data_IF_025402600275
#
_entry.id   IF_025402600275
#
_cell.length_a   1.000
_cell.length_b   1.000
_cell.length_c   1.000
_cell.angle_alpha   90.00
_cell.angle_beta   90.00
_cell.angle_gamma   90.00
#
_symmetry.space_group_name_H-M   'P 1'
#
loop_
_entity.id
_entity.type
_entity.pdbx_description
1 polymer ?
#
# COMPACT_ATOMS: atom_id res chain seq x y z
N UNK A 1 -2.78 -0.37 7.68
CA UNK A 1 -3.96 0.90 8.03
C UNK A 1 -4.09 0.85 9.65
N UNK A 2 -4.77 2.25 9.84
CA UNK A 2 -4.62 2.65 11.38
C UNK A 2 -5.92 3.46 11.93
N UNK A 3 -6.17 3.32 12.86
CA UNK A 3 -7.81 3.91 13.05
C UNK A 3 -7.22 5.39 13.76
N UNK A 4 -7.76 6.39 13.47
CA UNK A 4 -7.28 7.51 13.38
C UNK A 4 -9.07 8.39 14.10
N UNK A 5 -9.03 8.80 15.72
CA UNK A 5 -10.08 8.64 16.37
C UNK A 5 -11.38 8.26 16.01
N UNK A 6 -12.18 7.75 15.02
CA UNK A 6 -13.69 6.96 14.75
C UNK A 6 -13.16 6.65 13.13
N UNK A 7 -11.89 6.85 12.45
CA UNK A 7 -12.36 6.18 11.33
C UNK A 7 -10.94 5.57 10.88
N UNK A 8 -10.97 4.34 10.14
CA UNK A 8 -9.69 3.81 9.63
C UNK A 8 -8.89 4.71 8.34
N UNK A 9 -7.73 5.27 8.34
CA UNK A 9 -6.83 5.78 7.29
C UNK A 9 -6.10 4.60 6.67
N UNK A 10 -5.60 4.62 5.08
CA UNK A 10 -4.62 4.43 4.77
C UNK A 10 -3.79 4.85 5.04
N UNK A 11 -2.45 4.03 5.43
CA UNK A 11 -1.16 4.20 5.46
C UNK A 11 -0.15 3.94 4.54
N UNK A 12 0.86 4.34 4.24
CA UNK A 12 1.90 4.21 3.87
C UNK A 12 2.98 2.85 4.22
N UNK A 13 2.65 1.69 3.64
CA UNK A 13 3.19 0.64 3.84
C UNK A 13 4.71 0.38 4.47
N UNK A 14 5.50 1.26 3.59
CA UNK A 14 7.08 1.34 3.80
C UNK A 14 7.23 3.00 4.27
N UNK A 15 6.30 3.50 4.30
CA UNK A 15 6.64 4.99 5.14
C UNK A 15 5.90 5.03 6.19
N UNK A 16 5.78 4.53 7.52
CA UNK A 16 5.60 4.45 9.00
C UNK A 16 4.88 5.59 9.34
N UNK A 17 3.44 6.21 9.57
CA UNK A 17 3.28 7.27 9.92
C UNK A 17 2.75 8.35 8.56
N UNK A 18 3.00 7.84 7.53
CA UNK A 18 1.83 8.68 6.26
C UNK A 18 0.95 7.83 6.06
N UNK A 19 -0.22 8.96 6.05
CA UNK A 19 -1.20 8.28 5.64
C UNK A 19 -1.70 9.20 4.38
N UNK A 20 -2.30 8.36 3.59
CA UNK A 20 -2.91 8.61 2.51
C UNK A 20 -4.23 9.62 2.79
N UNK A 21 -4.30 10.69 2.16
CA UNK A 21 -5.44 11.48 1.97
C UNK A 21 -6.36 11.42 1.37
N UNK A 22 -7.84 11.10 1.59
CA UNK A 22 -9.07 10.78 1.57
C UNK A 22 -9.43 11.99 0.20
N UNK A 23 -9.28 10.79 -1.16
CA UNK A 23 -9.87 11.91 -2.08
C UNK A 23 -9.22 12.70 -2.46
N UNK A 24 -8.05 12.84 -2.08
CA UNK A 24 -6.56 14.05 -2.63
C UNK A 24 -5.65 12.75 -3.25
N UNK A 25 -4.96 12.81 -4.17
CA UNK A 25 -3.73 12.13 -4.68
C UNK A 25 -2.82 12.34 -3.17
N UNK A 26 -2.22 11.40 -3.07
CA UNK A 26 -0.89 10.94 -2.39
C UNK A 26 0.15 11.85 -2.86
N UNK A 27 1.14 12.61 -2.26
CA UNK A 27 2.42 13.31 -3.13
C UNK A 27 3.61 12.64 -2.53
N UNK A 28 4.46 12.56 -3.34
CA UNK A 28 5.64 12.05 -2.96
C UNK A 28 6.59 13.39 -2.13
N UNK A 29 6.56 12.87 -0.78
CA UNK A 29 7.34 14.33 -0.37
C UNK A 29 9.09 13.87 -0.25
N UNK A 30 9.62 14.60 0.14
CA UNK A 30 11.37 14.28 0.49
C UNK A 30 12.20 15.06 1.03
N UNK A 31 12.50 14.80 2.44
CA UNK A 31 13.68 16.32 3.18
C UNK A 31 14.14 17.09 2.26
N UNK A 32 15.47 16.27 1.50
CA UNK A 32 16.35 16.12 0.48
C UNK A 32 16.06 16.99 -0.80
N UNK A 33 14.72 16.46 -1.29
CA UNK A 33 14.17 16.83 -2.88
C UNK A 33 13.04 17.26 -2.99
N UNK A 34 12.71 17.53 -1.76
CA UNK A 34 11.00 18.31 -1.41
C UNK A 34 10.04 17.50 -3.01
N UNK A 35 9.57 18.63 -3.35
CA UNK A 35 8.85 18.20 -4.38
C UNK A 35 9.09 17.78 -5.68
N UNK A 36 10.61 17.70 -5.99
CA UNK A 36 10.96 17.54 -7.38
C UNK A 36 11.45 16.07 -7.13
N UNK A 37 11.13 15.04 -5.68
CA UNK A 37 10.57 13.60 -5.40
C UNK A 37 10.19 13.06 -6.33
N UNK A 38 9.62 11.57 -7.49
CA UNK A 38 11.61 11.00 -7.07
C UNK A 38 12.51 11.09 -8.34
N UNK A 39 13.24 10.93 -7.48
CA UNK A 39 14.84 11.87 -8.15
C UNK A 39 15.63 10.25 -8.51
N UNK A 40 16.36 10.35 -9.71
CA UNK A 40 17.50 9.20 -10.18
C UNK A 40 18.52 9.33 -9.33
N UNK A 41 18.95 7.81 -8.50
CA UNK A 41 20.01 7.70 -8.04
C UNK A 41 19.75 7.95 -6.28
N UNK A 42 18.43 8.68 -6.20
CA UNK A 42 17.68 8.49 -4.23
C UNK A 42 16.49 7.75 -4.30
N UNK A 43 16.48 7.11 -3.16
CA UNK A 43 15.26 6.26 -2.60
C UNK A 43 14.06 7.01 -2.88
N UNK A 44 14.02 8.35 -3.35
CA UNK A 44 12.68 8.72 -2.55
C UNK A 44 11.17 8.27 -3.97
N UNK A 45 9.85 8.40 -3.09
CA UNK A 45 9.10 8.70 -4.42
C UNK A 45 7.91 7.66 -3.61
N UNK A 46 6.69 7.41 -4.31
CA UNK A 46 6.09 6.54 -3.98
C UNK A 46 6.03 5.33 -4.76
N UNK A 47 6.04 3.96 -3.73
CA UNK A 47 6.47 3.30 -4.30
C UNK A 47 5.60 1.93 -4.67
N UNK A 48 5.49 1.58 -6.25
CA UNK A 48 4.38 0.42 -6.69
C UNK A 48 4.92 -0.83 -7.56
N UNK A 49 4.33 -1.83 -6.98
CA UNK A 49 4.64 -3.02 -8.04
C UNK A 49 4.07 -3.24 -9.28
N UNK A 50 4.87 -3.65 -10.12
CA UNK A 50 4.85 -3.99 -11.68
C UNK A 50 3.19 -5.55 -11.50
N UNK A 51 3.54 -6.21 -10.47
CA UNK A 51 2.73 -7.01 -10.62
C UNK A 51 2.05 -7.41 -9.21
N UNK A 52 1.08 -7.74 -8.84
CA UNK A 52 0.22 -8.37 -7.66
C UNK A 52 1.04 -9.45 -6.89
N UNK A 53 1.36 -10.63 -7.60
CA UNK A 53 2.69 -11.49 -6.75
C UNK A 53 3.72 -11.01 -6.04
N UNK A 54 4.50 -10.10 -6.65
CA UNK A 54 5.33 -8.96 -5.94
C UNK A 54 5.27 -8.70 -4.79
N UNK A 55 3.97 -7.89 -4.94
CA UNK A 55 3.02 -6.87 -3.30
C UNK A 55 2.85 -8.11 -2.55
N UNK A 56 2.37 -9.24 -2.84
CA UNK A 56 2.07 -10.72 -2.30
C UNK A 56 3.35 -11.23 -1.13
N UNK A 57 4.44 -10.93 -1.88
CA UNK A 57 5.78 -11.91 -1.78
C UNK A 57 6.27 -10.27 -0.83
N UNK A 58 6.25 -9.11 -0.54
CA UNK A 58 6.57 -8.24 0.01
C UNK A 58 5.68 -8.60 1.53
N UNK A 59 4.62 -8.77 0.91
CA UNK A 59 3.39 -8.84 2.52
C UNK A 59 4.12 -10.43 3.30
N UNK A 60 3.90 -11.29 2.65
CA UNK A 60 4.33 -12.32 3.31
C UNK A 60 5.98 -12.61 4.13
N UNK A 61 6.86 -11.91 3.47
CA UNK A 61 8.11 -11.47 4.36
C UNK A 61 7.77 -10.58 5.46
N UNK A 62 6.93 -9.55 5.16
CA UNK A 62 6.85 -8.30 6.34
C UNK A 62 6.21 -8.88 7.78
N UNK A 63 5.00 -9.93 7.23
CA UNK A 63 4.43 -10.62 8.10
C UNK A 63 5.08 -11.87 9.01
N UNK A 64 5.87 -11.98 8.70
CA UNK A 64 6.67 -13.11 9.26
C UNK A 64 6.65 -14.81 8.73
N UNK A 65 5.67 -14.33 7.32
CA UNK A 65 5.87 -15.92 6.91
C UNK A 65 7.40 -16.11 6.05
N UNK A 66 8.55 -16.87 6.98
CA UNK A 66 9.72 -17.30 6.22
C UNK A 66 8.84 -18.54 6.27
N UNK A 67 9.56 -18.77 4.78
CA UNK A 67 9.18 -20.02 3.70
C UNK A 67 10.20 -21.23 4.93
N UNK A 68 9.09 -22.37 5.83
CA UNK A 68 10.09 -23.30 6.22
C UNK A 68 9.95 -24.46 5.04
N UNK A 69 11.37 -24.68 4.46
CA UNK A 69 11.41 -25.77 3.85
C UNK A 69 10.49 -26.63 3.26
N UNK A 70 10.43 -26.60 2.07
CA UNK A 70 9.45 -27.49 1.07
C UNK A 70 8.09 -27.49 1.30
N UNK A 71 7.16 -27.18 1.94
CA UNK A 71 6.37 -27.13 1.44
C UNK A 71 5.47 -25.66 1.23
N UNK A 72 4.66 -25.06 -0.10
CA UNK A 72 4.26 -24.04 -0.62
C UNK A 72 2.78 -23.87 0.32
N UNK A 73 2.71 -23.51 1.54
CA UNK A 73 1.69 -23.07 2.01
C UNK A 73 0.59 -22.06 1.44
N UNK A 74 -0.32 -21.73 0.89
CA UNK A 74 -0.54 -20.30 0.84
C UNK A 74 -1.14 -19.48 1.78
N UNK A 75 -0.67 -19.67 2.74
CA UNK A 75 -1.32 -19.55 4.00
C UNK A 75 -0.24 -18.06 4.30
N UNK A 76 -1.54 -16.89 4.30
CA UNK A 76 -0.68 -15.54 5.03
C UNK A 76 -0.68 -16.02 6.50
N UNK A 77 0.47 -15.28 7.04
CA UNK A 77 0.55 -15.70 8.61
C UNK A 77 -0.65 -14.92 9.67
N UNK A 78 -0.94 -15.82 10.82
CA UNK A 78 -1.55 -14.44 11.36
C UNK A 78 -1.64 -12.66 11.70
N UNK A 79 -2.37 -12.73 10.74
CA UNK A 79 -2.37 -10.65 10.73
C UNK A 79 -1.75 -10.67 12.51
N UNK A 80 -1.26 -9.85 12.88
CA UNK A 80 -1.50 -9.23 14.03
C UNK A 80 -2.61 -8.89 14.53
N UNK A 81 -3.75 -9.44 15.26
CA UNK A 81 -4.65 -9.04 15.69
C UNK A 81 -5.75 -8.13 15.41
N UNK A 82 -5.99 -6.78 15.02
CA UNK A 82 -6.27 -5.96 15.20
C UNK A 82 -5.73 -4.94 13.61
N UNK A 83 -4.94 -5.29 13.20
CA UNK A 83 -4.34 -4.43 12.10
C UNK A 83 -4.78 -4.88 10.53
N UNK A 84 -5.88 -4.56 9.78
CA UNK A 84 -5.78 -5.13 8.47
C UNK A 84 -4.89 -4.59 7.35
N UNK A 85 -4.86 -4.93 6.29
CA UNK A 85 -3.54 -4.99 5.47
C UNK A 85 -4.65 -4.80 4.00
N UNK A 86 -4.13 -3.96 3.62
CA UNK A 86 -4.82 -3.28 2.27
C UNK A 86 -3.63 -3.58 1.34
N UNK A 87 -4.09 -4.47 -0.16
CA UNK A 87 -2.92 -4.48 -1.01
C UNK A 87 -4.26 -3.82 -2.42
N UNK A 88 -3.54 -3.08 -3.34
CA UNK A 88 -4.59 -2.58 -4.70
C UNK A 88 -3.74 -2.39 -4.97
N UNK A 89 -4.38 -1.42 -6.41
CA UNK A 89 -4.28 -1.18 -7.50
C UNK A 89 -4.23 0.26 -7.67
N UNK A 90 -3.28 0.70 -7.87
CA UNK A 90 -3.13 2.44 -8.15
C UNK A 90 -2.82 3.44 -9.39
N UNK A 91 -3.31 4.06 -9.41
CA UNK A 91 -2.94 5.12 -10.24
C UNK A 91 -1.78 6.15 -10.22
N UNK A 92 -0.62 5.79 -10.84
CA UNK A 92 0.69 6.88 -10.72
C UNK A 92 0.73 7.62 -12.09
N UNK A 93 0.99 8.86 -11.60
CA UNK A 93 1.37 10.30 -12.17
C UNK A 93 2.64 10.98 -11.68
N UNK A 94 2.52 12.21 -12.50
CA UNK A 94 3.69 13.30 -12.62
C UNK A 94 4.74 12.80 -13.44
N UNK A 95 5.90 12.73 -12.37
CA UNK A 95 7.53 11.83 -12.62
C UNK A 95 6.94 10.52 -11.95
N UNK A 96 7.36 9.38 -13.13
CA UNK A 96 7.10 8.48 -13.11
C UNK A 96 8.54 7.87 -13.27
N UNK A 97 9.41 7.03 -12.79
CA UNK A 97 10.91 6.17 -12.49
C UNK A 97 10.07 4.27 -12.77
N UNK A 98 10.27 3.95 -13.48
CA UNK A 98 10.59 2.80 -13.84
C UNK A 98 11.41 2.08 -13.10
N UNK A 99 11.12 0.54 -12.50
CA UNK A 99 12.01 -0.21 -11.79
C UNK A 99 12.23 -1.22 -12.09
N UNK A 100 13.05 -2.28 -11.51
CA UNK A 100 13.24 -3.89 -11.97
C UNK A 100 11.49 -4.28 -12.08
N UNK A 101 11.49 -3.75 -10.45
CA UNK A 101 9.97 -4.68 -10.10
C UNK A 101 8.75 -3.72 -9.61
N UNK A 102 8.75 -2.38 -10.32
CA UNK A 102 7.74 -1.59 -10.62
C UNK A 102 8.40 -0.19 -10.47
N UNK A 103 7.84 0.84 -9.93
CA UNK A 103 7.81 2.17 -9.98
C UNK A 103 7.73 2.72 -9.38
N UNK A 104 8.37 4.04 -8.94
CA UNK A 104 8.50 5.45 -8.16
C UNK A 104 7.76 6.30 -8.75
N UNK A 105 7.04 7.01 -8.30
CA UNK A 105 5.72 8.39 -9.21
C UNK A 105 6.19 8.87 -7.97
N UNK A 106 5.64 10.00 -8.43
CA UNK A 106 5.80 11.42 -7.42
C UNK A 106 4.35 11.63 -6.74
N UNK A 107 3.30 11.35 -7.77
CA UNK A 107 1.85 10.75 -7.48
C UNK A 107 1.76 9.77 -7.19
N UNK A 108 0.46 9.39 -6.89
CA UNK A 108 -0.52 8.09 -6.35
C UNK A 108 -1.44 8.12 -6.09
N UNK A 109 -2.70 7.77 -6.11
CA UNK A 109 -4.09 7.34 -5.92
C UNK A 109 -4.66 6.05 -6.09
N UNK A 110 -4.78 5.01 -5.29
CA UNK A 110 -5.70 3.80 -5.03
C UNK A 110 -6.94 4.20 -5.94
N UNK A 111 -7.50 2.81 -6.69
CA UNK A 111 -8.50 2.84 -7.14
C UNK A 111 -9.55 1.77 -7.46
N UNK A 112 -8.62 0.60 -6.59
CA UNK A 112 -8.96 -1.05 -6.66
C UNK A 112 -8.29 -1.07 -5.00
N UNK A 113 -8.96 -1.50 -4.13
CA UNK A 113 -8.19 -2.35 -2.80
C UNK A 113 -9.22 -3.47 -2.64
N UNK A 114 -8.07 -4.27 -1.57
CA UNK A 114 -8.32 -5.80 -1.28
C UNK A 114 -8.08 -5.57 0.15
N UNK A 115 -8.87 -6.21 1.09
CA UNK A 115 -9.12 -5.89 1.98
C UNK A 115 -8.05 -7.23 2.82
N UNK A 116 -7.45 -7.56 3.41
CA UNK A 116 -7.11 -8.92 3.90
C UNK A 116 -6.85 -8.87 5.53
N UNK A 117 -7.62 -9.08 6.54
CA UNK A 117 -8.13 -9.35 7.56
C UNK A 117 -8.85 -8.22 7.94
N UNK A 118 -9.48 -7.80 6.71
CA UNK A 118 -10.83 -6.74 7.18
C UNK A 118 -12.31 -6.91 7.09
N UNK A 119 -13.27 -6.32 7.56
CA UNK A 119 -13.81 -6.85 7.73
C UNK A 119 -15.42 -5.91 6.86
N UNK A 120 -16.29 -6.67 6.49
CA UNK A 120 -17.39 -5.52 5.11
C UNK A 120 -17.52 -4.27 5.64
N UNK A 121 -17.80 -3.80 6.85
CA UNK A 121 -18.04 -2.30 7.56
C UNK A 121 -17.33 -1.79 7.36
N UNK A 122 -15.49 -2.19 7.76
CA UNK A 122 -14.40 -1.87 7.29
C UNK A 122 -14.45 -0.84 5.46
N UNK A 123 -14.35 -1.90 4.75
CA UNK A 123 -14.57 -1.96 3.50
C UNK A 123 -15.11 -0.94 2.48
N UNK A 124 -16.44 -1.22 3.40
CA UNK A 124 -17.87 0.13 3.08
C UNK A 124 -17.17 1.42 3.55
N UNK A 125 -16.72 1.58 4.60
CA UNK A 125 -15.98 3.12 4.85
C UNK A 125 -15.02 3.66 4.43
N UNK A 126 -13.66 2.53 3.73
CA UNK A 126 -12.86 2.46 3.14
C UNK A 126 -13.56 3.14 1.56
N UNK A 127 -14.35 2.40 1.14
CA UNK A 127 -15.25 2.59 -0.27
C UNK A 127 -15.57 4.47 -0.26
N UNK A 128 -16.06 4.78 0.45
CA UNK A 128 -17.01 6.26 1.08
C UNK A 128 -15.95 7.08 0.73
N UNK A 129 -15.13 6.43 1.62
CA UNK A 129 -14.08 7.91 2.26
C UNK A 129 -12.82 7.89 0.86
N UNK A 130 -12.59 7.08 0.29
CA UNK A 130 -11.57 7.26 -0.72
C UNK A 130 -12.38 7.21 -2.21
N UNK A 131 -13.51 6.59 -2.17
CA UNK A 131 -14.31 6.80 -3.34
C UNK A 131 -13.78 5.81 -4.44
N UNK A 132 -12.76 4.29 -4.09
CA UNK A 132 -12.70 3.64 -4.89
C UNK A 132 -12.67 2.28 -4.61
N UNK A 133 -13.07 0.94 -6.00
CA UNK A 133 -13.10 -0.09 -5.16
C UNK A 133 -12.55 -0.67 -4.09
N UNK A 134 -13.57 -1.79 -3.16
CA UNK A 134 -12.83 -1.99 -2.10
C UNK A 134 -13.47 -3.87 -2.10
N UNK A 135 -12.71 -4.56 -1.94
CA UNK A 135 -13.92 -5.91 -1.89
C UNK A 135 -12.78 -6.57 -0.81
N UNK A 136 -13.32 -7.24 0.39
CA UNK A 136 -13.00 -7.96 1.26
C UNK A 136 -12.58 -9.10 0.78
N UNK A 137 -11.62 -9.89 1.57
CA UNK A 137 -10.97 -10.98 0.95
C UNK A 137 -11.29 -12.56 1.95
#
# INVERSE_FOLDING_TARGET
MRRHEDAYRLESFTWHHVSWPARTRFEAECSTHGAAAPVRGHECGIYAFRTRELAEDLLRRYTGVRQHYGRTHQELPPLRQGCPIAIGRVSLWGRVLARENGFRAQYAYPYELFLIGGQDDLAGQLRRLYAVDVSPS
#
